data_IF_746726161189
#
_entry.id   IF_746726161189
#
_cell.length_a   1.000
_cell.length_b   1.000
_cell.length_c   1.000
_cell.angle_alpha   90.00
_cell.angle_beta   90.00
_cell.angle_gamma   90.00
#
_symmetry.space_group_name_H-M   'P 1'
#
loop_
_entity.id
_entity.type
_entity.pdbx_description
1 polymer ?
#
# COMPACT_ATOMS: atom_id res chain seq x y z
N UNK A 1 -52.62 -42.38 34.65
CA UNK A 1 -51.29 -41.73 35.17
C UNK A 1 -50.08 -42.19 34.03
N UNK A 2 -49.86 -43.52 33.75
CA UNK A 2 -48.70 -43.77 32.81
C UNK A 2 -48.42 -43.40 31.40
N UNK A 3 -49.76 -43.16 30.94
CA UNK A 3 -49.99 -42.45 29.69
C UNK A 3 -49.79 -41.00 29.42
N UNK A 4 -50.14 -40.30 30.12
CA UNK A 4 -49.29 -38.35 30.42
C UNK A 4 -47.84 -38.35 30.39
N UNK A 5 -47.67 -39.45 31.09
CA UNK A 5 -45.98 -39.41 30.96
C UNK A 5 -45.17 -39.87 30.02
N UNK A 6 -45.58 -40.91 29.20
CA UNK A 6 -45.50 -41.03 27.50
C UNK A 6 -45.73 -40.02 26.53
N UNK A 7 -46.78 -39.27 26.83
CA UNK A 7 -47.39 -38.40 25.93
C UNK A 7 -46.00 -36.91 26.33
N UNK A 8 -45.51 -36.94 27.50
CA UNK A 8 -44.65 -35.57 27.39
C UNK A 8 -43.24 -35.80 27.14
N UNK A 9 -42.74 -37.06 27.58
CA UNK A 9 -41.24 -37.93 26.26
C UNK A 9 -41.49 -37.60 24.91
N UNK A 10 -42.73 -38.11 24.42
CA UNK A 10 -42.43 -37.72 23.01
C UNK A 10 -42.15 -36.58 22.77
N UNK A 11 -43.25 -35.53 22.93
CA UNK A 11 -43.40 -34.24 22.96
C UNK A 11 -41.96 -33.92 22.49
N UNK A 12 -41.35 -33.95 24.56
CA UNK A 12 -40.09 -33.30 24.01
C UNK A 12 -39.06 -34.22 22.91
N UNK A 13 -38.53 -34.87 22.67
CA UNK A 13 -38.01 -35.90 21.89
C UNK A 13 -38.18 -34.97 20.42
N UNK A 14 -39.44 -34.81 20.13
CA UNK A 14 -39.91 -34.38 18.95
C UNK A 14 -39.62 -32.77 19.11
N UNK A 15 -39.88 -31.96 19.97
CA UNK A 15 -39.05 -30.43 19.76
C UNK A 15 -37.92 -30.51 19.97
N UNK A 16 -36.75 -31.60 20.66
CA UNK A 16 -35.31 -31.45 20.17
C UNK A 16 -35.00 -31.84 18.78
N UNK A 17 -35.63 -32.84 18.57
CA UNK A 17 -35.29 -33.28 17.53
C UNK A 17 -35.96 -31.44 15.89
N UNK A 18 -36.65 -31.35 16.37
CA UNK A 18 -37.01 -29.78 15.43
C UNK A 18 -35.97 -28.55 15.72
N UNK A 19 -35.49 -28.90 16.99
CA UNK A 19 -34.72 -27.55 16.83
C UNK A 19 -33.18 -27.84 16.73
N UNK A 20 -33.04 -29.23 16.41
CA UNK A 20 -31.21 -29.66 16.23
C UNK A 20 -31.36 -29.52 14.68
N UNK A 21 -32.97 -29.68 13.89
CA UNK A 21 -32.58 -29.97 12.58
C UNK A 21 -32.64 -28.06 11.74
N UNK A 22 -33.41 -27.08 13.15
CA UNK A 22 -33.38 -26.07 12.76
C UNK A 22 -32.05 -25.56 12.78
N UNK A 23 -31.19 -26.14 13.73
CA UNK A 23 -29.30 -25.63 13.73
C UNK A 23 -28.79 -25.78 12.25
N UNK A 24 -28.81 -27.11 12.73
CA UNK A 24 -28.35 -27.68 11.11
C UNK A 24 -28.57 -26.98 9.85
N UNK A 25 -29.76 -26.52 9.53
CA UNK A 25 -30.33 -25.80 8.50
C UNK A 25 -29.73 -24.50 8.46
N UNK A 26 -29.57 -23.65 9.12
CA UNK A 26 -29.05 -22.18 9.78
C UNK A 26 -27.66 -22.28 9.89
N UNK A 27 -27.01 -23.15 10.29
CA UNK A 27 -25.27 -23.26 9.88
C UNK A 27 -24.96 -23.53 8.56
N UNK A 28 -26.09 -24.23 7.66
CA UNK A 28 -26.07 -24.32 6.15
C UNK A 28 -26.39 -23.01 5.53
N UNK A 29 -27.22 -22.72 5.74
CA UNK A 29 -27.57 -21.07 5.36
C UNK A 29 -26.55 -20.33 5.56
N UNK A 30 -25.66 -19.89 6.67
CA UNK A 30 -24.95 -18.78 6.98
C UNK A 30 -23.38 -19.38 6.10
N UNK A 31 -23.30 -20.86 5.89
CA UNK A 31 -22.14 -21.34 5.08
C UNK A 31 -22.55 -20.51 3.34
N UNK A 32 -23.26 -20.87 3.08
CA UNK A 32 -24.21 -20.53 1.73
C UNK A 32 -23.97 -19.23 1.28
N UNK A 33 -24.48 -18.00 2.19
CA UNK A 33 -24.31 -16.75 2.14
C UNK A 33 -23.30 -16.14 2.52
N UNK A 34 -21.86 -16.88 2.36
CA UNK A 34 -20.31 -16.27 2.98
C UNK A 34 -19.98 -15.95 1.31
N UNK A 35 -20.41 -14.33 1.13
CA UNK A 35 -19.86 -14.09 -0.36
C UNK A 35 -18.57 -14.54 -0.78
N UNK A 36 -17.70 -15.18 -1.18
CA UNK A 36 -16.60 -15.70 -1.69
C UNK A 36 -15.70 -14.47 -1.60
N UNK A 37 -14.56 -14.30 -0.78
CA UNK A 37 -14.21 -13.14 -0.89
C UNK A 37 -13.35 -13.27 -2.43
N UNK A 38 -13.54 -12.08 -3.37
CA UNK A 38 -12.57 -12.35 -4.41
C UNK A 38 -10.93 -12.62 -4.25
N UNK A 39 -10.47 -14.01 -4.38
CA UNK A 39 -9.25 -14.26 -3.95
C UNK A 39 -8.48 -13.69 -5.38
N UNK A 40 -7.97 -12.08 -5.18
CA UNK A 40 -7.30 -11.68 -6.12
C UNK A 40 -6.21 -12.01 -6.07
N UNK A 41 -4.96 -13.09 -6.79
CA UNK A 41 -4.17 -13.34 -7.01
C UNK A 41 -3.20 -12.34 -7.70
N UNK A 42 -2.93 -11.33 -6.46
CA UNK A 42 -1.86 -10.18 -7.21
C UNK A 42 -0.70 -10.75 -7.97
N UNK A 43 -0.06 -12.20 -7.69
CA UNK A 43 0.69 -12.72 -7.95
C UNK A 43 1.27 -12.74 -9.51
N UNK A 44 -0.17 -13.00 -10.13
CA UNK A 44 -0.57 -13.26 -11.39
C UNK A 44 -0.64 -12.03 -12.13
N UNK A 45 -0.64 -10.97 -11.91
CA UNK A 45 -0.33 -9.96 -12.65
C UNK A 45 0.68 -9.01 -13.06
N UNK A 46 0.73 -8.99 -14.45
CA UNK A 46 2.16 -8.77 -15.30
C UNK A 46 2.44 -7.61 -14.97
N UNK A 47 1.70 -6.44 -14.29
CA UNK A 47 1.85 -4.75 -14.13
C UNK A 47 1.38 -4.94 -12.68
N UNK A 48 2.12 -4.29 -11.84
CA UNK A 48 1.80 -3.40 -10.63
C UNK A 48 1.68 -1.69 -11.02
N UNK A 49 0.21 -1.34 -10.82
CA UNK A 49 0.26 0.48 -11.35
C UNK A 49 0.54 1.36 -10.23
N UNK A 50 1.77 2.11 -10.03
CA UNK A 50 1.98 2.84 -8.54
C UNK A 50 1.81 4.34 -9.01
N UNK A 51 0.99 5.00 -8.17
CA UNK A 51 1.28 6.71 -8.13
C UNK A 51 1.79 7.09 -7.50
N UNK A 52 2.55 8.15 -7.37
CA UNK A 52 3.15 8.93 -6.17
C UNK A 52 2.92 10.40 -6.71
N UNK A 53 3.09 11.13 -5.43
CA UNK A 53 2.85 12.01 -5.50
C UNK A 53 3.67 13.43 -4.75
N UNK A 54 4.06 14.41 -5.28
CA UNK A 54 5.29 15.24 -4.67
C UNK A 54 4.17 16.04 -4.12
N UNK A 55 4.51 16.40 -3.01
CA UNK A 55 3.63 17.15 -2.08
C UNK A 55 5.00 18.27 -1.58
N UNK A 56 4.48 19.55 -2.07
CA UNK A 56 5.73 20.77 -1.08
C UNK A 56 5.20 20.99 -0.02
N UNK A 57 5.63 22.10 0.43
CA UNK A 57 4.72 22.76 1.73
C UNK A 57 4.24 22.58 3.21
N UNK A 58 4.39 20.68 3.32
CA UNK A 58 3.93 19.80 4.36
C UNK A 58 4.56 20.02 5.67
N UNK A 59 3.89 20.35 6.72
CA UNK A 59 4.84 20.37 8.21
C UNK A 59 5.23 19.16 8.36
N UNK A 60 6.11 18.59 8.47
CA UNK A 60 6.54 17.38 8.65
C UNK A 60 7.68 17.43 9.81
N UNK A 61 8.08 16.17 10.89
CA UNK A 61 8.50 16.25 11.23
C UNK A 61 8.91 16.97 12.58
N UNK A 62 9.72 16.86 13.69
CA UNK A 62 9.46 17.71 14.70
C UNK A 62 10.21 18.86 14.39
N UNK A 63 10.69 19.43 13.41
CA UNK A 63 11.33 21.26 13.28
C UNK A 63 10.42 22.12 13.18
N UNK A 64 9.16 21.59 13.03
CA UNK A 64 8.09 22.47 12.46
C UNK A 64 8.11 23.21 11.35
N UNK A 65 9.13 22.98 10.33
CA UNK A 65 9.26 23.62 8.90
C UNK A 65 8.26 23.00 8.11
N UNK A 66 8.40 23.62 6.94
CA UNK A 66 7.38 23.01 5.69
C UNK A 66 8.72 22.37 4.74
N UNK A 67 8.03 21.00 4.46
CA UNK A 67 9.48 20.16 3.65
C UNK A 67 8.56 19.85 2.68
N UNK A 68 9.46 19.11 1.31
CA UNK A 68 8.66 18.47 0.21
C UNK A 68 8.62 17.07 0.40
N UNK A 69 7.81 16.13 0.19
CA UNK A 69 7.49 14.70 0.54
C UNK A 69 7.18 14.01 -1.05
N UNK A 70 7.73 12.59 -0.94
CA UNK A 70 6.85 11.53 -2.27
C UNK A 70 5.85 10.95 -1.12
N UNK A 71 4.34 10.91 -1.14
CA UNK A 71 2.89 10.42 -0.74
C UNK A 71 2.48 9.31 -2.23
N UNK A 72 2.61 8.06 -1.80
CA UNK A 72 3.58 7.53 -0.64
C UNK A 72 4.98 7.13 -0.58
N UNK A 73 5.73 7.47 -0.05
CA UNK A 73 7.39 6.73 -0.31
C UNK A 73 7.37 5.48 -0.56
N UNK A 74 6.76 4.52 0.26
CA UNK A 74 6.91 3.19 0.40
C UNK A 74 5.66 2.78 -0.63
N UNK A 75 6.07 1.71 -1.23
CA UNK A 75 5.06 0.76 -1.93
C UNK A 75 5.60 -0.78 -2.43
N UNK A 76 4.85 -1.63 -2.61
CA UNK A 76 5.39 -3.27 -2.98
C UNK A 76 5.24 -3.60 -3.99
N UNK A 77 5.72 -4.64 -4.70
CA UNK A 77 5.46 -5.12 -6.07
C UNK A 77 5.85 -6.65 -5.40
N UNK A 78 5.51 -7.57 -6.98
CA UNK A 78 6.00 -9.14 -7.12
C UNK A 78 7.19 -8.67 -8.03
N UNK A 79 8.14 -9.91 -7.62
CA UNK A 79 9.32 -10.43 -8.79
C UNK A 79 8.82 -10.54 -10.34
N UNK A 80 9.32 -9.83 -11.02
CA UNK A 80 8.76 -9.74 -12.27
C UNK A 80 7.79 -9.04 -12.83
N UNK A 81 7.07 -8.72 -12.21
CA UNK A 81 5.78 -7.40 -12.58
C UNK A 81 6.68 -6.21 -13.14
N UNK A 82 6.21 -6.35 -14.56
CA UNK A 82 6.65 -4.20 -14.79
C UNK A 82 5.59 -3.20 -13.87
N UNK A 83 6.54 -2.73 -13.76
CA UNK A 83 5.61 -1.62 -12.53
C UNK A 83 5.70 0.02 -13.34
N UNK A 84 4.57 0.48 -13.71
CA UNK A 84 4.21 1.25 -14.46
C UNK A 84 4.05 2.72 -13.44
N UNK A 85 5.20 3.44 -13.38
CA UNK A 85 5.11 4.42 -12.44
C UNK A 85 4.65 5.79 -12.69
N UNK A 86 3.88 6.09 -12.04
CA UNK A 86 2.93 7.82 -12.22
C UNK A 86 3.46 8.31 -11.58
N UNK A 87 4.38 9.79 -11.71
CA UNK A 87 4.29 10.51 -11.05
C UNK A 87 4.21 11.91 -11.01
N UNK A 88 3.25 12.52 -9.88
CA UNK A 88 2.33 13.73 -10.32
C UNK A 88 2.80 14.79 -9.07
N UNK A 89 3.61 15.62 -10.06
CA UNK A 89 4.34 16.41 -9.06
C UNK A 89 3.95 18.12 -8.98
N UNK A 90 2.95 17.80 -7.83
CA UNK A 90 2.85 19.68 -7.48
C UNK A 90 3.75 20.62 -7.13
N UNK A 91 5.05 20.14 -6.80
CA UNK A 91 6.08 21.14 -6.74
C UNK A 91 6.26 21.83 -7.74
N UNK A 92 7.00 23.14 -7.78
CA UNK A 92 7.65 23.97 -8.50
C UNK A 92 8.93 23.50 -9.23
N UNK A 93 9.74 22.72 -7.99
CA UNK A 93 11.06 21.95 -7.67
C UNK A 93 10.71 20.49 -9.13
N UNK A 94 12.18 20.49 -9.66
CA UNK A 94 12.44 19.23 -10.19
C UNK A 94 12.80 18.43 -9.39
N UNK A 95 12.48 17.18 -9.42
CA UNK A 95 12.88 16.01 -8.99
C UNK A 95 13.43 14.86 -9.60
N UNK A 96 13.55 13.71 -8.74
CA UNK A 96 14.15 12.30 -9.49
C UNK A 96 13.44 10.96 -8.97
N UNK A 97 13.26 10.18 -9.15
CA UNK A 97 12.90 8.71 -8.89
C UNK A 97 14.34 8.16 -8.78
N UNK A 98 15.25 8.05 -7.84
CA UNK A 98 16.68 7.43 -8.48
C UNK A 98 16.86 6.05 -7.33
N UNK A 99 17.28 4.92 -7.88
CA UNK A 99 17.77 3.68 -7.29
C UNK A 99 18.79 2.69 -7.76
N UNK A 100 19.92 2.84 -7.71
CA UNK A 100 21.30 2.62 -8.21
C UNK A 100 21.26 1.06 -8.47
N UNK A 101 20.37 0.28 -7.10
CA UNK A 101 20.06 -1.24 -7.08
C UNK A 101 18.67 -1.70 -7.95
N UNK A 102 17.93 -1.02 -8.14
CA UNK A 102 16.54 -0.78 -9.40
C UNK A 102 17.45 -0.66 -10.60
N UNK A 103 18.42 0.06 -11.04
CA UNK A 103 18.99 0.42 -12.01
C UNK A 103 18.30 1.56 -12.73
N UNK A 104 17.59 2.70 -11.71
CA UNK A 104 16.82 3.27 -12.31
C UNK A 104 17.00 4.80 -11.96
N UNK A 105 16.90 6.10 -12.74
CA UNK A 105 17.45 7.00 -12.11
C UNK A 105 16.04 8.29 -13.20
N UNK A 106 15.44 8.60 -12.63
CA UNK A 106 14.11 8.93 -13.47
C UNK A 106 13.70 10.67 -13.15
N UNK A 107 13.68 11.31 -14.03
CA UNK A 107 13.91 12.56 -13.84
C UNK A 107 12.34 13.20 -13.80
N UNK A 108 11.64 13.89 -12.68
CA UNK A 108 10.15 14.25 -12.52
C UNK A 108 10.09 15.88 -12.62
N UNK A 109 10.05 16.17 -13.63
CA UNK A 109 9.75 17.75 -13.98
C UNK A 109 9.20 18.44 -13.16
N UNK A 110 9.46 19.90 -12.83
CA UNK A 110 8.88 20.69 -11.95
C UNK A 110 7.31 21.07 -12.47
N UNK A 111 5.97 21.53 -12.01
CA UNK A 111 5.07 22.07 -11.92
C UNK A 111 5.51 22.97 -12.86
N UNK A 112 4.20 23.58 -13.74
CA UNK A 112 5.16 24.89 -14.47
C UNK A 112 3.96 26.41 -14.16
N UNK A 113 2.68 25.71 -13.10
CA UNK A 113 1.50 26.17 -13.28
C UNK A 113 1.14 25.94 -11.76
N UNK A 114 1.13 27.01 -10.86
CA UNK A 114 0.29 26.86 -9.63
C UNK A 114 -1.15 26.00 -9.74
N UNK A 115 -1.19 24.95 -9.04
CA UNK A 115 -1.86 23.97 -8.61
C UNK A 115 -2.64 23.06 -9.75
N UNK A 116 -1.31 23.12 -10.98
CA UNK A 116 -1.52 22.29 -12.05
C UNK A 116 -0.70 21.36 -12.04
N UNK A 117 -0.25 19.86 -11.80
CA UNK A 117 0.84 19.31 -11.21
C UNK A 117 1.38 18.70 -12.85
N UNK A 118 2.69 18.67 -12.77
CA UNK A 118 3.43 17.93 -14.15
C UNK A 118 3.14 16.42 -13.70
N UNK A 119 3.09 15.94 -14.82
CA UNK A 119 3.02 14.17 -14.76
C UNK A 119 3.78 13.36 -15.49
N UNK A 120 4.32 12.44 -15.45
CA UNK A 120 5.18 11.89 -15.45
C UNK A 120 5.06 10.43 -15.31
N UNK A 121 5.26 9.61 -16.41
CA UNK A 121 5.27 7.99 -16.09
C UNK A 121 6.44 7.55 -16.88
N UNK A 122 6.76 6.41 -16.14
CA UNK A 122 8.28 5.56 -16.03
C UNK A 122 7.50 4.23 -16.03
N UNK A 123 8.56 3.35 -16.54
CA UNK A 123 8.30 1.56 -16.41
C UNK A 123 9.75 0.93 -15.70
N UNK A 124 9.70 0.35 -14.92
CA UNK A 124 11.13 -0.98 -14.55
C UNK A 124 10.27 -2.05 -14.30
N UNK A 125 11.12 -3.08 -14.25
CA UNK A 125 10.95 -4.36 -13.80
C UNK A 125 12.57 -4.69 -12.90
N UNK A 126 11.84 -5.06 -11.80
CA UNK A 126 12.62 -6.16 -10.61
C UNK A 126 12.28 -7.57 -10.66
N UNK A 127 13.28 -9.01 -11.12
CA UNK A 127 13.28 -9.55 -11.04
C UNK A 127 13.74 -10.32 -9.68
N UNK A 128 14.07 -9.98 -9.13
CA UNK A 128 14.77 -10.41 -7.55
C UNK A 128 14.24 -10.07 -6.59
N UNK A 129 13.68 -10.46 -5.43
CA UNK A 129 12.79 -10.37 -4.25
C UNK A 129 14.14 -9.32 -3.30
N UNK A 130 13.67 -8.74 -2.76
CA UNK A 130 14.22 -7.84 -1.71
C UNK A 130 14.05 -6.29 -1.51
N UNK A 131 14.56 -5.51 -0.89
CA UNK A 131 14.11 -4.27 -0.49
C UNK A 131 14.94 -3.44 -1.02
N UNK A 132 14.34 -2.05 -1.92
CA UNK A 132 15.01 -1.20 -2.79
C UNK A 132 15.00 -0.08 -2.00
N UNK A 133 16.46 0.51 -1.63
CA UNK A 133 16.06 1.97 -1.54
C UNK A 133 16.01 2.86 -2.95
N UNK A 134 15.37 3.98 -2.67
CA UNK A 134 14.79 4.80 -3.62
C UNK A 134 15.23 6.40 -3.31
N UNK A 135 15.97 7.38 -4.04
CA UNK A 135 15.43 8.97 -3.65
C UNK A 135 15.75 9.85 -4.33
N UNK A 136 15.47 10.95 -4.23
CA UNK A 136 15.93 12.04 -4.88
C UNK A 136 17.06 12.07 -4.51
N UNK A 137 17.72 12.88 -5.84
CA UNK A 137 19.54 13.51 -6.36
C UNK A 137 19.04 14.97 -6.51
N UNK A 138 17.79 15.35 -6.70
CA UNK A 138 18.25 17.02 -7.11
C UNK A 138 18.04 17.71 -5.57
N UNK A 139 18.53 18.95 -5.57
CA UNK A 139 18.57 19.71 -4.11
C UNK A 139 17.27 20.39 -3.95
N UNK A 140 16.36 19.53 -3.44
CA UNK A 140 15.12 20.11 -2.48
C UNK A 140 14.82 20.06 -0.85
N UNK A 141 13.55 20.34 -1.02
CA UNK A 141 13.79 21.28 0.59
C UNK A 141 14.65 21.97 0.98
N UNK A 142 15.13 22.92 -0.37
CA UNK A 142 16.01 24.15 0.24
C UNK A 142 16.44 24.96 1.24
N UNK A 143 14.76 25.36 1.76
CA UNK A 143 14.27 26.21 2.51
C UNK A 143 14.38 25.93 4.26
N UNK A 144 14.21 24.96 3.83
CA UNK A 144 14.43 23.82 5.22
C UNK A 144 16.01 23.04 5.21
N UNK A 145 16.74 23.64 4.76
CA UNK A 145 18.24 23.07 4.86
C UNK A 145 18.47 21.76 4.29
N UNK A 146 17.50 21.65 3.07
CA UNK A 146 17.63 20.02 2.45
C UNK A 146 17.28 18.43 3.78
N UNK A 147 16.22 19.03 4.83
CA UNK A 147 16.09 18.05 5.65
C UNK A 147 15.48 17.28 5.28
N UNK A 148 14.50 17.12 4.33
CA UNK A 148 13.51 16.22 3.44
C UNK A 148 14.84 15.05 2.72
N UNK A 149 15.95 15.67 2.55
CA UNK A 149 16.69 15.04 1.33
C UNK A 149 17.91 14.33 2.49
N UNK A 150 18.09 14.24 3.47
CA UNK A 150 18.55 13.70 4.19
C UNK A 150 18.14 12.39 5.04
N UNK A 151 19.19 11.39 4.99
CA UNK A 151 19.29 9.90 5.34
C UNK A 151 19.31 10.54 6.93
N UNK A 152 18.86 10.99 7.41
CA UNK A 152 19.11 11.32 8.76
C UNK A 152 19.78 13.25 9.36
N UNK A 153 19.69 13.63 10.04
CA UNK A 153 20.12 14.58 10.45
C UNK A 153 21.44 14.59 11.12
N UNK A 154 21.92 13.23 10.86
CA UNK A 154 23.71 13.03 11.86
C UNK A 154 24.13 12.06 10.58
N UNK A 155 24.03 12.33 9.53
CA UNK A 155 25.03 11.18 8.53
C UNK A 155 24.81 9.85 8.88
N UNK A 156 23.65 9.13 10.23
CA UNK A 156 23.22 7.88 10.25
C UNK A 156 22.90 6.82 9.49
N UNK A 157 22.85 6.18 9.00
CA UNK A 157 22.33 5.15 8.04
C UNK A 157 20.97 4.83 9.17
N UNK A 158 19.70 5.46 8.26
CA UNK A 158 18.34 4.82 8.56
C UNK A 158 17.38 5.28 9.42
N UNK A 159 17.33 6.72 8.77
CA UNK A 159 16.61 7.63 9.12
C UNK A 159 16.11 7.79 7.03
N UNK A 160 15.05 7.99 7.05
CA UNK A 160 15.09 7.93 5.39
C UNK A 160 14.10 9.60 5.46
N UNK A 161 14.48 10.50 4.71
CA UNK A 161 14.33 12.03 4.61
C UNK A 161 12.66 11.41 3.69
N UNK A 162 11.82 13.07 3.73
CA UNK A 162 10.71 12.84 3.15
C UNK A 162 10.52 12.26 1.63
N UNK A 163 11.77 13.01 1.04
CA UNK A 163 12.13 12.75 -0.34
C UNK A 163 12.95 11.37 -0.45
N UNK A 164 12.51 10.10 -0.22
CA UNK A 164 12.65 8.94 -0.62
C UNK A 164 11.81 7.74 -0.37
N UNK A 165 12.48 6.75 -0.01
CA UNK A 165 11.29 5.40 0.56
C UNK A 165 12.42 3.80 0.04
N UNK A 166 11.02 3.04 -0.09
CA UNK A 166 11.63 1.80 -0.46
C UNK A 166 10.77 1.13 -1.44
N UNK A 167 11.21 0.34 -2.20
CA UNK A 167 10.55 -0.66 -3.46
C UNK A 167 10.55 -1.63 -2.34
N UNK A 168 9.74 -2.32 -1.83
CA UNK A 168 9.64 -4.39 -1.70
C UNK A 168 9.30 -4.39 -2.49
N UNK A 169 9.82 -5.71 -2.96
CA UNK A 169 9.65 -6.57 -4.02
C UNK A 169 9.69 -7.97 -3.65
N UNK A 170 8.54 -8.84 -3.61
CA UNK A 170 7.56 -10.06 -2.93
C UNK A 170 8.18 -10.99 -4.06
N UNK A 171 8.19 -12.26 -3.33
CA UNK A 171 8.38 -13.67 -3.91
C UNK A 171 7.14 -13.94 -5.08
N UNK A 172 7.02 -14.02 -6.03
CA UNK A 172 5.58 -14.17 -6.79
C UNK A 172 5.46 -15.53 -7.05
#
# INVERSE_FOLDING_TARGET
>A
MVKELEWHRIVWVAFFVVMAAAIVLGMEIENSLKPASPTISLTNAKYADITLMVESDLTLGPDNQTHDTFVPCNFTVYAGQTVNLTVVNYDNGQHSFTSPTLNVDFQIPASQTDGVPAVSHFQFTETEAGIYRWWCTDACDTDAGGWAMTTGTDGQPGQIGFMGGFVTVLQG
#
